data_IF_805495332813
#
_entry.id   IF_805495332813
#
_cell.length_a   1.000
_cell.length_b   1.000
_cell.length_c   1.000
_cell.angle_alpha   90.00
_cell.angle_beta   90.00
_cell.angle_gamma   90.00
#
_symmetry.space_group_name_H-M   'P 1'
#
loop_
_entity.id
_entity.type
_entity.pdbx_description
1 polymer ?
#
# COMPACT_ATOMS: atom_id res chain seq x y z
N UNK A 1 11.12 -5.63 -1.32
CA UNK A 1 10.43 -6.48 -0.95
C UNK A 1 8.79 -6.48 -0.80
N UNK A 2 8.93 -5.38 -0.36
CA UNK A 2 6.79 -5.06 -0.34
C UNK A 2 6.59 -4.67 -1.70
N UNK A 3 6.98 -4.07 -2.17
CA UNK A 3 6.47 -3.83 -3.73
C UNK A 3 6.24 -5.19 -4.66
N UNK A 4 6.92 -5.76 -4.36
CA UNK A 4 6.88 -7.18 -5.42
C UNK A 4 6.15 -7.84 -4.57
N UNK A 5 5.76 -7.99 -3.40
CA UNK A 5 4.48 -8.66 -2.22
C UNK A 5 3.14 -8.55 -3.07
N UNK A 6 3.21 -7.11 -3.50
CA UNK A 6 1.55 -6.30 -3.85
C UNK A 6 1.57 -6.13 -5.03
N UNK A 7 2.94 -6.52 -6.20
CA UNK A 7 3.06 -7.28 -7.44
C UNK A 7 2.21 -8.12 -7.80
N UNK A 8 2.54 -9.23 -6.83
CA UNK A 8 2.49 -11.02 -6.56
C UNK A 8 0.29 -10.93 -6.39
N UNK A 9 -0.17 -10.37 -5.78
CA UNK A 9 -1.20 -9.95 -5.35
C UNK A 9 -2.00 -9.36 -6.11
N UNK A 10 -1.73 -8.68 -7.02
CA UNK A 10 -2.66 -8.04 -7.85
C UNK A 10 -2.22 -9.05 -9.62
N UNK A 11 -1.47 -9.70 -9.85
CA UNK A 11 -1.13 -10.55 -10.53
C UNK A 11 -1.62 -11.99 -10.46
N UNK A 12 -2.16 -12.59 -9.13
CA UNK A 12 -2.52 -13.48 -9.13
C UNK A 12 -4.33 -13.82 -9.44
N UNK A 13 -4.86 -12.84 -9.86
CA UNK A 13 -6.09 -12.61 -11.08
C UNK A 13 -7.54 -13.46 -9.56
N UNK A 14 -6.87 -14.29 -8.16
CA UNK A 14 -8.04 -14.08 -7.83
C UNK A 14 -9.05 -13.20 -6.52
N UNK A 15 -8.34 -11.44 -7.08
CA UNK A 15 -8.46 -10.47 -6.30
C UNK A 15 -8.75 -9.12 -7.50
N UNK A 16 -9.86 -9.27 -8.05
CA UNK A 16 -10.55 -8.84 -9.20
C UNK A 16 -10.85 -6.74 -8.76
N UNK A 17 -11.36 -7.14 -7.34
CA UNK A 17 -11.58 -5.82 -6.78
C UNK A 17 -10.36 -4.72 -6.21
N UNK A 18 -9.15 -5.30 -6.68
CA UNK A 18 -8.29 -4.32 -6.71
C UNK A 18 -7.41 -3.59 -7.77
N UNK A 19 -8.52 -4.36 -8.86
CA UNK A 19 -8.80 -2.94 -10.13
C UNK A 19 -9.27 -2.33 -10.14
N UNK A 20 -10.95 -2.88 -8.86
CA UNK A 20 -12.00 -1.70 -9.30
C UNK A 20 -12.29 -0.90 -8.16
N UNK A 21 -11.86 -1.15 -6.75
CA UNK A 21 -11.70 -0.45 -5.63
C UNK A 21 -10.14 0.10 -5.44
N UNK A 22 -10.30 1.27 -5.93
CA UNK A 22 -8.93 2.08 -5.14
C UNK A 22 -8.49 1.64 -3.78
N UNK A 23 -9.46 2.01 -2.58
CA UNK A 23 -9.27 2.62 -1.51
C UNK A 23 -8.80 0.57 -1.25
N UNK A 24 -9.37 -0.47 -1.09
CA UNK A 24 -8.99 -1.47 -0.98
C UNK A 24 -6.87 -1.98 -1.54
N UNK A 25 -7.17 -1.58 -3.07
CA UNK A 25 -5.98 -1.87 -3.42
C UNK A 25 -5.22 -0.86 -2.68
N UNK A 26 -5.16 0.82 -1.98
CA UNK A 26 -4.35 1.08 -1.38
C UNK A 26 -4.07 0.61 0.09
N UNK A 27 -5.24 0.03 0.58
CA UNK A 27 -4.75 -0.87 1.69
C UNK A 27 -4.31 -1.90 1.96
N UNK A 28 -4.26 -2.95 0.71
CA UNK A 28 -3.28 -3.74 0.34
C UNK A 28 -1.80 -3.98 0.32
N UNK A 29 -1.83 -2.37 -0.77
CA UNK A 29 -0.80 -2.08 -0.40
C UNK A 29 0.10 -1.53 1.02
N UNK A 30 -0.71 -1.04 1.75
CA UNK A 30 -0.05 -0.31 2.92
C UNK A 30 0.19 -1.95 3.94
N UNK A 31 -0.43 -2.87 3.68
CA UNK A 31 -0.81 -4.21 4.52
C UNK A 31 0.40 -4.78 4.08
N UNK A 32 0.84 -5.09 2.92
CA UNK A 32 1.94 -5.40 2.09
C UNK A 32 3.36 -4.55 2.69
N UNK A 33 3.50 -3.56 3.19
CA UNK A 33 4.94 -3.04 3.37
C UNK A 33 5.68 -3.35 4.37
N UNK A 34 4.96 -3.83 5.41
CA UNK A 34 5.21 -4.61 6.88
C UNK A 34 5.38 -6.37 6.84
N UNK A 35 6.23 -6.52 7.00
CA UNK A 35 6.38 -8.15 7.15
C UNK A 35 5.42 -9.05 8.07
N UNK A 36 5.98 -8.41 9.02
CA UNK A 36 4.77 -8.85 10.66
C UNK A 36 2.91 -9.25 10.26
N UNK A 37 2.74 -7.58 9.56
CA UNK A 37 1.95 -7.42 9.20
C UNK A 37 1.16 -8.15 8.23
N UNK A 38 2.08 -7.70 6.91
CA UNK A 38 1.54 -8.73 6.00
C UNK A 38 1.07 -10.19 6.30
N UNK A 39 2.41 -10.98 6.85
CA UNK A 39 1.93 -12.15 7.22
C UNK A 39 0.63 -12.26 8.26
N UNK A 40 0.26 -11.20 8.71
CA UNK A 40 -1.47 -11.37 9.65
C UNK A 40 -2.60 -11.30 8.43
N UNK A 41 -2.15 -10.21 7.10
CA UNK A 41 -2.92 -9.63 7.00
C UNK A 41 -3.75 -10.61 5.28
N UNK A 42 -2.34 -11.45 4.97
CA UNK A 42 -2.60 -12.27 4.23
C UNK A 42 -3.92 -13.43 4.03
N UNK A 43 -4.22 -13.52 5.35
CA UNK A 43 -5.57 -14.63 5.55
C UNK A 43 -6.94 -13.60 5.51
N UNK A 44 -6.45 -12.88 5.94
CA UNK A 44 -8.11 -12.02 6.18
C UNK A 44 -8.26 -11.29 4.50
N UNK A 45 -7.32 -11.66 3.58
CA UNK A 45 -7.69 -11.02 2.25
C UNK A 45 -8.69 -11.29 1.48
N UNK A 46 -9.83 -11.83 1.19
CA UNK A 46 -10.96 -12.56 0.38
C UNK A 46 -11.15 -11.67 -0.94
N UNK A 47 -11.81 -12.78 -1.86
CA UNK A 47 -12.23 -12.52 -3.24
C UNK A 47 -13.25 -10.88 -2.46
N UNK A 48 -13.79 -10.60 -1.82
CA UNK A 48 -14.76 -9.56 -1.67
C UNK A 48 -13.72 -8.19 -0.74
N UNK A 49 -12.47 -8.58 -0.23
CA UNK A 49 -12.19 -7.80 0.23
C UNK A 49 -11.33 -7.95 1.52
N UNK A 50 -11.21 -6.91 2.20
CA UNK A 50 -10.34 -7.24 3.52
C UNK A 50 -11.16 -7.25 4.93
N UNK A 51 -11.25 -8.31 5.94
CA UNK A 51 -11.49 -8.51 6.93
C UNK A 51 -11.03 -8.27 7.88
N UNK A 52 -10.81 -6.94 8.25
CA UNK A 52 -9.94 -6.05 9.40
C UNK A 52 -10.38 -6.79 10.42
N UNK A 53 -11.17 -7.67 10.68
CA UNK A 53 -12.43 -7.72 12.75
C UNK A 53 -11.48 -9.01 12.67
N UNK A 54 -11.15 -9.74 11.88
CA UNK A 54 -10.57 -10.87 11.79
C UNK A 54 -8.84 -10.95 11.61
N UNK A 55 -8.09 -10.24 12.01
CA UNK A 55 -6.89 -9.42 11.85
C UNK A 55 -6.32 -9.10 13.21
N UNK A 56 -5.27 -10.20 13.58
CA UNK A 56 -4.53 -10.29 15.07
C UNK A 56 -3.44 -9.09 14.74
N UNK A 57 -4.08 -7.96 15.52
CA UNK A 57 -3.18 -6.69 15.98
C UNK A 57 -2.26 -7.05 16.77
N UNK A 58 -1.96 -8.13 17.42
CA UNK A 58 -1.22 -8.10 18.62
C UNK A 58 0.52 -8.67 18.32
N UNK A 59 1.17 -7.94 19.35
CA UNK A 59 2.47 -7.74 18.50
C UNK A 59 3.05 -6.94 17.22
N UNK A 60 2.19 -6.21 17.14
CA UNK A 60 2.63 -5.23 15.70
C UNK A 60 3.10 -4.14 16.53
N UNK A 61 4.46 -3.67 15.89
CA UNK A 61 5.05 -2.64 15.97
C UNK A 61 4.40 -0.85 15.63
N UNK A 62 5.23 -0.02 16.63
CA UNK A 62 4.42 1.23 15.85
C UNK A 62 4.21 1.48 14.65
N UNK A 63 5.70 1.24 13.52
CA UNK A 63 5.37 1.59 12.35
C UNK A 63 4.18 0.94 11.12
N UNK A 64 4.05 -0.43 11.94
CA UNK A 64 3.04 -1.38 11.22
C UNK A 64 1.74 -1.05 11.73
N UNK A 65 1.29 -0.60 12.88
CA UNK A 65 -0.10 0.34 13.84
C UNK A 65 -0.51 1.59 12.98
N UNK A 66 0.55 2.45 12.73
CA UNK A 66 0.12 3.28 11.75
C UNK A 66 0.15 2.70 10.50
N UNK A 67 0.65 1.57 9.44
CA UNK A 67 0.28 1.29 8.39
C UNK A 67 -1.33 0.57 8.19
N UNK A 68 -1.59 -0.39 9.08
CA UNK A 68 -2.86 -0.27 9.41
C UNK A 68 -3.90 0.75 9.69
N UNK A 69 -3.39 1.69 10.23
CA UNK A 69 -4.73 2.51 10.39
C UNK A 69 -4.56 3.30 9.19
N UNK A 70 -3.66 3.88 8.43
CA UNK A 70 -4.09 3.95 7.38
C UNK A 70 -4.80 3.22 6.13
N UNK A 71 -4.33 1.55 6.47
CA UNK A 71 -5.18 1.26 5.36
C UNK A 71 -6.47 1.15 5.88
N UNK A 72 -6.94 1.54 6.99
CA UNK A 72 -8.50 1.20 7.57
C UNK A 72 -9.09 2.66 6.43
N UNK A 73 -8.49 3.40 7.00
CA UNK A 73 -8.50 4.88 6.59
C UNK A 73 -9.07 4.95 4.76
N UNK A 74 -7.90 4.44 3.86
CA UNK A 74 -8.13 4.11 2.67
C UNK A 74 -9.56 3.37 1.96
N UNK A 75 -10.14 2.76 3.03
CA UNK A 75 -11.10 1.61 3.17
C UNK A 75 -12.40 2.46 3.44
N UNK A 76 -12.47 3.38 3.80
CA UNK A 76 -13.31 4.58 4.06
C UNK A 76 -14.19 4.35 5.47
N UNK A 77 -12.91 4.01 6.22
CA UNK A 77 -12.62 4.42 7.88
C UNK A 77 -12.65 5.58 8.14
N UNK A 78 -12.58 5.84 9.51
CA UNK A 78 -12.35 6.95 10.02
C UNK A 78 -10.72 7.35 9.84
N UNK A 79 -9.93 8.43 10.41
CA UNK A 79 -8.91 9.12 10.00
C UNK A 79 -8.52 8.73 11.95
N UNK A 80 -7.26 7.41 10.99
CA UNK A 80 -6.67 6.93 12.12
C UNK A 80 -5.44 7.77 12.47
N UNK A 81 -4.44 8.67 11.46
CA UNK A 81 -3.51 9.69 11.78
C UNK A 81 -4.14 10.84 11.11
N UNK A 82 -3.02 11.33 11.99
CA UNK A 82 -3.54 13.32 11.75
C UNK A 82 -2.16 13.63 10.77
N UNK A 83 -2.37 14.85 10.40
CA UNK A 83 -1.38 16.04 9.34
C UNK A 83 -0.16 15.70 10.40
N UNK A 84 -0.39 16.36 12.20
CA UNK A 84 0.50 16.11 12.58
C UNK A 84 1.52 15.46 12.72
N UNK A 85 0.89 13.94 12.97
CA UNK A 85 1.69 12.56 12.93
C UNK A 85 2.13 12.35 12.13
N UNK A 86 1.92 12.44 10.66
CA UNK A 86 2.70 12.36 9.67
C UNK A 86 3.71 13.17 9.09
N UNK A 87 3.70 14.30 10.01
CA UNK A 87 4.83 15.41 9.47
C UNK A 87 5.50 15.25 10.99
N UNK A 88 5.72 13.69 11.72
CA UNK A 88 6.52 14.21 13.24
C UNK A 88 7.36 12.82 12.48
N UNK A 89 8.90 13.60 12.10
CA UNK A 89 9.81 12.35 11.91
C UNK A 89 10.32 11.17 12.98
N UNK A 90 9.75 11.60 14.19
CA UNK A 90 10.00 10.41 15.85
C UNK A 90 8.94 9.49 15.45
N UNK A 91 7.48 10.04 14.91
CA UNK A 91 6.53 8.74 14.71
C UNK A 91 6.26 8.40 13.48
N UNK A 92 7.12 9.26 12.40
CA UNK A 92 6.70 8.63 11.08
C UNK A 92 7.92 9.11 10.21
N UNK A 93 8.83 8.28 9.77
CA UNK A 93 9.71 8.03 9.48
C UNK A 93 9.79 8.65 7.83
N UNK A 94 10.81 8.92 7.02
CA UNK A 94 10.58 8.71 5.76
C UNK A 94 9.94 7.68 5.15
N UNK A 95 10.74 6.79 5.32
CA UNK A 95 10.37 5.55 4.45
C UNK A 95 9.21 5.07 4.70
N UNK A 96 8.22 5.46 6.09
CA UNK A 96 7.22 5.04 6.20
C UNK A 96 6.10 6.00 5.97
N UNK A 97 6.23 7.14 5.85
CA UNK A 97 5.92 8.70 4.90
C UNK A 97 5.75 8.36 3.40
N UNK A 98 6.71 7.92 2.93
CA UNK A 98 6.59 7.27 1.15
C UNK A 98 5.65 6.63 1.37
N UNK A 99 5.47 5.19 2.00
CA UNK A 99 4.45 4.15 2.04
C UNK A 99 3.82 4.76 1.82
N UNK A 100 3.24 5.33 3.02
CA UNK A 100 1.75 6.07 3.20
C UNK A 100 1.21 7.03 1.80
N UNK A 101 2.20 7.65 1.81
CA UNK A 101 1.86 8.77 0.35
C UNK A 101 1.97 8.05 -0.93
N UNK A 102 2.22 6.81 -1.17
CA UNK A 102 2.41 5.81 -2.14
C UNK A 102 0.53 5.50 -2.15
N UNK A 103 0.30 4.88 -0.99
CA UNK A 103 -0.62 4.32 -0.55
C UNK A 103 -2.00 5.52 -1.12
N UNK A 104 -1.42 6.76 -0.12
CA UNK A 104 -2.94 7.78 -0.40
C UNK A 104 -2.86 7.85 -2.17
N UNK A 105 -1.48 7.90 -2.76
CA UNK A 105 -2.19 7.91 -4.43
C UNK A 105 -2.43 6.99 -5.04
N UNK A 106 -2.51 5.39 -4.57
CA UNK A 106 -3.44 4.38 -4.96
C UNK A 106 -4.59 4.59 -4.76
N UNK A 107 -5.13 4.99 -3.73
CA UNK A 107 -6.62 5.36 -3.35
C UNK A 107 -7.37 6.18 -4.27
N UNK A 108 -6.53 7.14 -4.58
CA UNK A 108 -6.85 8.40 -5.49
C UNK A 108 -6.74 8.13 -7.05
N UNK A 109 -5.95 7.28 -7.44
CA UNK A 109 -5.91 6.82 -8.84
C UNK A 109 -5.32 5.68 -9.29
N UNK A 110 -6.23 4.92 -8.82
CA UNK A 110 -5.86 3.04 -8.99
C UNK A 110 -4.54 2.48 -8.66
N UNK A 111 -4.02 1.48 -9.27
CA UNK A 111 -2.75 0.58 -9.00
C UNK A 111 -2.11 1.30 -10.21
N UNK A 112 -2.69 1.90 -11.54
CA UNK A 112 -2.02 2.14 -13.12
C UNK A 112 -0.63 3.13 -12.25
N UNK A 113 -0.75 3.75 -11.46
CA UNK A 113 0.30 4.72 -11.29
C UNK A 113 1.86 4.11 -10.66
N UNK A 114 1.57 3.03 -10.36
CA UNK A 114 2.54 1.68 -9.98
C UNK A 114 3.43 1.15 -11.09
N UNK A 115 2.97 1.41 -12.55
CA UNK A 115 2.97 1.10 -13.73
C UNK A 115 4.54 1.93 -14.46
N UNK A 116 4.29 3.18 -13.91
CA UNK A 116 5.37 4.08 -14.20
C UNK A 116 7.09 4.09 -13.41
N UNK A 117 7.42 3.19 -13.84
CA UNK A 117 8.62 2.95 -13.90
C UNK A 117 10.10 1.98 -14.81
N UNK A 118 9.06 2.06 -16.08
CA UNK A 118 9.59 1.34 -17.05
C UNK A 118 10.36 2.24 -18.31
N UNK A 119 9.93 3.60 -17.85
CA UNK A 119 10.34 5.02 -19.12
C UNK A 119 11.47 5.64 -18.49
N UNK A 120 12.54 4.86 -18.39
CA UNK A 120 14.03 5.53 -18.27
C UNK A 120 15.04 4.63 -18.71
N UNK A 121 14.69 3.54 -19.72
CA UNK A 121 16.28 3.25 -20.50
C UNK A 121 16.06 3.34 -21.71
N UNK A 122 16.74 4.49 -21.99
CA UNK A 122 16.98 5.03 -23.47
C UNK A 122 16.68 5.40 -24.45
N UNK A 123 16.13 6.70 -24.50
CA UNK A 123 15.88 7.12 -25.76
C UNK A 123 17.27 7.97 -25.82
N UNK A 124 18.05 7.16 -26.60
CA UNK A 124 19.24 8.00 -26.64
C UNK A 124 19.35 8.72 -28.17
N UNK A 125 19.46 10.56 -27.53
CA UNK A 125 19.23 11.28 -28.80
C UNK A 125 20.44 10.76 -29.76
N UNK A 126 19.94 11.43 -31.14
CA UNK A 126 19.97 10.87 -32.65
C UNK A 126 21.78 11.09 -32.80
N UNK A 127 22.90 10.44 -33.79
CA UNK A 127 23.66 10.91 -34.71
C UNK A 127 23.19 10.87 -35.79
N UNK A 128 22.61 12.33 -36.97
CA UNK A 128 23.80 12.01 -38.31
C UNK A 128 24.93 11.78 -38.52
N UNK A 129 24.63 11.05 -39.91
CA UNK A 129 25.78 11.38 -40.64
C UNK A 129 25.44 10.54 -41.59
#
# INVERSE_FOLDING_TARGET
QHKKRFREICENGEYDFLHSDHGQAAAVFLLSADTFLWGRAKSCITEQGIRYREMAVHGIEPDGYALLCAAKEMCGGRPGLSLSELGDPELIGDRLLQVILTGILISRHGIGIMAEKEERKGRRPGKTC
#
